data_IF_725859950941
#
_entry.id   IF_725859950941
#
_cell.length_a   1.000
_cell.length_b   1.000
_cell.length_c   1.000
_cell.angle_alpha   90.00
_cell.angle_beta   90.00
_cell.angle_gamma   90.00
#
_symmetry.space_group_name_H-M   'P 1'
#
loop_
_entity.id
_entity.type
_entity.pdbx_description
1 polymer ?
#
# COMPACT_ATOMS: atom_id res chain seq x y z
N UNK A 1 12.66 11.25 41.87
CA UNK A 1 12.16 11.46 40.60
C UNK A 1 12.89 10.39 39.89
N UNK A 2 12.35 9.28 39.49
CA UNK A 2 13.01 8.78 37.98
C UNK A 2 12.62 9.02 36.64
N UNK A 3 13.62 9.59 36.15
CA UNK A 3 13.50 9.96 34.58
C UNK A 3 13.59 8.55 33.97
N UNK A 4 12.65 8.23 33.48
CA UNK A 4 13.04 6.71 32.13
C UNK A 4 13.01 7.39 30.82
N UNK A 5 13.84 7.32 30.16
CA UNK A 5 14.03 7.71 28.89
C UNK A 5 13.50 6.23 28.16
N UNK A 6 12.33 6.45 27.35
CA UNK A 6 12.36 4.94 26.43
C UNK A 6 12.95 5.78 25.19
N UNK A 7 14.00 4.77 25.64
CA UNK A 7 14.75 4.08 23.85
C UNK A 7 13.60 3.83 22.36
N UNK A 8 13.39 4.63 21.81
CA UNK A 8 12.53 3.96 20.98
C UNK A 8 13.65 2.69 19.81
N UNK A 9 13.09 1.22 20.34
CA UNK A 9 13.71 0.55 19.74
C UNK A 9 12.73 0.18 18.02
N UNK A 10 13.60 0.57 17.40
CA UNK A 10 12.97 0.05 15.89
C UNK A 10 13.35 -1.16 16.07
N UNK A 11 11.91 -2.02 15.92
CA UNK A 11 11.69 -3.25 15.55
C UNK A 11 11.15 -3.13 13.62
N UNK A 12 12.40 -4.13 13.27
CA UNK A 12 12.11 -4.42 11.57
C UNK A 12 10.79 -5.22 12.14
N UNK A 13 9.78 -4.85 11.26
CA UNK A 13 8.36 -5.61 10.81
C UNK A 13 8.36 -5.88 9.67
N UNK A 14 8.14 -6.88 8.99
CA UNK A 14 7.70 -7.28 7.39
C UNK A 14 6.23 -7.06 7.08
N UNK A 15 4.96 -7.45 8.02
CA UNK A 15 4.48 -6.77 8.24
C UNK A 15 3.67 -5.98 9.32
N UNK A 16 3.12 -4.98 8.69
CA UNK A 16 2.54 -3.82 10.45
C UNK A 16 0.87 -4.28 10.71
N UNK A 17 0.41 -5.84 10.29
CA UNK A 17 -0.83 -5.89 10.83
C UNK A 17 -1.71 -4.99 10.02
N UNK A 18 -1.82 -4.49 9.04
CA UNK A 18 -2.54 -3.85 8.40
C UNK A 18 -2.96 -4.46 7.11
N UNK A 19 -4.61 -4.33 6.88
CA UNK A 19 -4.60 -4.83 5.15
C UNK A 19 -5.95 -3.66 5.32
N UNK A 20 -5.48 -2.78 3.81
CA UNK A 20 -6.00 -1.82 3.16
C UNK A 20 -6.85 -2.31 1.86
N UNK A 21 -7.79 -2.06 1.39
CA UNK A 21 -8.15 -1.86 0.08
C UNK A 21 -9.05 -0.34 -0.26
N UNK A 22 -8.85 -0.48 -1.57
CA UNK A 22 -8.57 0.79 -2.10
C UNK A 22 -8.90 0.93 -3.92
N UNK A 23 -8.46 2.20 -4.61
CA UNK A 23 -8.54 2.57 -6.13
C UNK A 23 -7.76 2.92 -6.46
N UNK A 24 -6.84 2.42 -7.43
CA UNK A 24 -5.99 3.53 -8.03
C UNK A 24 -5.99 3.18 -9.78
N UNK A 25 -6.05 4.04 -10.74
CA UNK A 25 -5.93 3.37 -11.99
C UNK A 25 -7.16 2.80 -12.75
N UNK A 26 -7.98 3.41 -12.42
CA UNK A 26 -9.37 2.41 -12.67
C UNK A 26 -9.50 0.92 -12.28
N UNK A 27 -8.50 0.31 -11.62
CA UNK A 27 -8.95 -0.77 -11.00
C UNK A 27 -8.80 -0.61 -9.18
N UNK A 28 -9.12 -1.70 -8.67
CA UNK A 28 -8.91 -1.87 -7.07
C UNK A 28 -7.95 -2.37 -6.66
N UNK A 29 -7.50 -2.30 -5.60
CA UNK A 29 -6.27 -3.20 -5.25
C UNK A 29 -6.61 -3.51 -3.00
N UNK A 30 -5.46 -4.34 -3.08
CA UNK A 30 -5.93 -5.11 -1.51
C UNK A 30 -4.12 -4.60 -1.42
N UNK A 31 -3.63 -4.11 -0.42
CA UNK A 31 -2.40 -4.06 0.31
C UNK A 31 -2.04 -4.59 1.87
N UNK A 32 -1.30 -5.06 1.79
CA UNK A 32 -0.68 -5.31 2.99
C UNK A 32 0.05 -3.93 3.62
N UNK A 33 0.62 -3.56 4.71
CA UNK A 33 1.20 -2.22 4.72
C UNK A 33 2.44 -3.05 5.09
N UNK A 34 3.56 -3.08 5.01
CA UNK A 34 4.95 -3.20 5.64
C UNK A 34 6.06 -3.76 3.98
N UNK A 35 7.01 -3.96 4.21
CA UNK A 35 8.03 -3.39 5.56
C UNK A 35 7.96 -1.86 5.48
N UNK A 36 7.50 -1.05 7.09
CA UNK A 36 7.40 0.36 6.42
C UNK A 36 8.74 0.87 7.70
N UNK A 37 8.75 2.77 7.20
CA UNK A 37 9.29 3.32 8.66
C UNK A 37 8.16 3.45 9.61
N UNK A 38 7.63 3.74 10.80
CA UNK A 38 6.36 3.74 11.35
C UNK A 38 7.00 4.58 12.78
N UNK A 39 6.08 6.04 12.81
CA UNK A 39 6.04 7.01 14.22
C UNK A 39 4.61 6.40 14.71
N UNK A 40 4.91 6.11 15.51
CA UNK A 40 3.34 5.55 16.81
C UNK A 40 3.20 6.69 18.02
N UNK A 41 2.28 7.08 18.22
CA UNK A 41 1.78 7.41 19.17
C UNK A 41 0.15 7.37 19.47
N UNK A 42 -0.14 6.27 20.54
CA UNK A 42 -1.66 5.74 21.13
C UNK A 42 -1.99 7.05 20.72
N UNK A 43 -3.63 7.11 20.12
CA UNK A 43 -3.84 6.60 19.16
C UNK A 43 -3.71 6.03 17.90
N UNK A 44 -2.78 6.87 17.83
CA UNK A 44 -2.25 7.16 16.54
C UNK A 44 -0.84 6.78 15.88
N UNK A 45 -1.04 6.44 14.72
CA UNK A 45 0.00 5.93 13.94
C UNK A 45 0.39 6.41 12.60
N UNK A 46 1.61 7.05 11.87
CA UNK A 46 1.94 7.32 10.83
C UNK A 46 3.26 6.22 10.15
N UNK A 47 2.82 5.30 8.81
CA UNK A 47 3.90 4.25 8.43
C UNK A 47 3.87 4.88 6.83
N UNK A 48 5.34 4.82 6.72
CA UNK A 48 5.89 5.38 4.98
C UNK A 48 6.52 4.08 4.90
N UNK A 49 6.32 3.22 3.77
CA UNK A 49 6.84 1.98 3.65
C UNK A 49 6.57 1.09 2.21
N UNK A 50 6.78 -0.23 1.69
CA UNK A 50 6.53 -0.60 0.91
C UNK A 50 4.77 -1.48 0.70
N UNK A 51 4.06 -1.69 -0.12
CA UNK A 51 2.84 -1.98 -0.03
C UNK A 51 2.76 -3.27 -1.04
N UNK A 52 2.88 -4.66 -0.56
CA UNK A 52 2.99 -5.82 -1.45
C UNK A 52 1.29 -5.54 -1.48
N UNK A 53 0.84 -5.89 -2.70
CA UNK A 53 -0.50 -5.99 -3.12
C UNK A 53 -0.58 -6.36 -4.41
N UNK A 54 -2.45 -6.84 -4.52
CA UNK A 54 -2.86 -7.65 -5.37
C UNK A 54 -3.46 -6.22 -6.30
N UNK A 55 -3.67 -6.17 -7.45
CA UNK A 55 -4.21 -5.38 -8.24
C UNK A 55 -4.95 -6.54 -8.76
N UNK A 56 -6.55 -5.20 -8.78
CA UNK A 56 -7.45 -5.61 -9.36
C UNK A 56 -7.62 -5.02 -10.67
N UNK A 57 -7.65 -5.57 -11.44
CA UNK A 57 -7.95 -4.36 -12.95
C UNK A 57 -7.88 -5.54 -14.20
N UNK A 58 -9.25 -5.36 -14.97
CA UNK A 58 -9.03 -5.88 -16.45
C UNK A 58 -7.90 -5.27 -17.25
N UNK A 59 -7.48 -6.54 -18.46
CA UNK A 59 -6.60 -6.10 -19.21
C UNK A 59 -7.28 -5.84 -20.40
N UNK A 60 -7.28 -4.41 -20.38
CA UNK A 60 -7.26 -4.03 -21.84
C UNK A 60 -7.05 -4.03 -22.95
N UNK A 61 -6.42 -5.40 -23.53
CA UNK A 61 -6.06 -5.41 -25.06
C UNK A 61 -6.94 -5.20 -26.38
N UNK A 62 -5.91 -5.07 -27.40
CA UNK A 62 -6.49 -5.38 -28.84
C UNK A 62 -6.96 -6.47 -28.97
N UNK A 63 -8.17 -7.10 -29.58
CA UNK A 63 -8.70 -8.21 -29.86
C UNK A 63 -7.67 -9.31 -30.65
N UNK A 64 -7.98 -10.31 -29.93
CA UNK A 64 -6.54 -11.21 -30.02
C UNK A 64 -5.23 -11.63 -29.41
N UNK A 65 -4.80 -10.49 -28.79
CA UNK A 65 -4.18 -10.26 -27.91
C UNK A 65 -4.16 -10.88 -27.00
N UNK A 66 -2.81 -11.57 -26.26
CA UNK A 66 -2.50 -12.04 -25.10
C UNK A 66 -2.92 -11.06 -23.95
N UNK A 67 -3.68 -10.99 -22.99
CA UNK A 67 -3.93 -10.68 -22.16
C UNK A 67 -3.40 -11.17 -20.33
N UNK A 68 -3.64 -10.21 -19.48
CA UNK A 68 -2.80 -10.30 -18.28
C UNK A 68 -4.20 -11.46 -17.04
N UNK A 69 -3.51 -11.91 -16.44
CA UNK A 69 -4.75 -12.10 -15.11
C UNK A 69 -5.49 -10.79 -14.73
N UNK A 70 -6.67 -11.34 -14.65
CA UNK A 70 -7.45 -10.03 -13.76
C UNK A 70 -7.17 -9.32 -12.37
N UNK A 71 -6.29 -10.33 -11.76
CA UNK A 71 -5.53 -10.30 -10.44
C UNK A 71 -4.15 -10.73 -10.53
N UNK A 72 -3.26 -9.45 -10.56
CA UNK A 72 -1.99 -9.10 -10.56
C UNK A 72 -1.39 -9.08 -9.33
N UNK A 73 -0.02 -9.44 -8.62
CA UNK A 73 0.80 -9.22 -7.63
C UNK A 73 1.07 -7.53 -8.26
N UNK A 74 1.44 -7.16 -7.47
CA UNK A 74 2.37 -5.66 -7.95
C UNK A 74 3.12 -5.46 -6.28
N UNK A 75 3.88 -4.02 -6.08
CA UNK A 75 4.57 -3.94 -5.23
C UNK A 75 4.33 -2.17 -4.97
N UNK A 76 3.66 -1.62 -4.10
CA UNK A 76 3.56 -0.05 -4.13
C UNK A 76 4.66 0.09 -3.04
N UNK A 77 4.53 1.57 -3.24
CA UNK A 77 4.84 2.44 -1.92
C UNK A 77 3.66 3.43 -1.45
N UNK A 78 3.73 3.91 0.02
CA UNK A 78 3.22 4.86 0.04
C UNK A 78 2.89 5.36 1.46
N UNK A 79 1.67 6.25 1.85
CA UNK A 79 1.65 6.74 3.53
C UNK A 79 0.62 6.01 3.94
N UNK A 80 0.42 5.25 4.74
CA UNK A 80 -0.24 4.92 5.96
C UNK A 80 -0.86 5.64 7.08
N UNK A 81 -1.95 6.46 7.73
CA UNK A 81 -2.13 6.92 8.49
C UNK A 81 -3.47 5.90 9.26
N UNK A 82 -3.00 5.57 10.78
CA UNK A 82 -3.55 5.09 11.37
C UNK A 82 -4.58 5.72 12.73
N UNK A 83 -5.81 5.63 12.96
CA UNK A 83 -6.35 5.76 14.43
C UNK A 83 -7.58 4.81 14.42
N UNK A 84 -7.16 5.25 15.77
CA UNK A 84 -7.16 2.98 16.26
C UNK A 84 -7.46 2.16 15.90
N UNK A 85 -8.03 1.35 14.78
CA UNK A 85 -8.37 0.40 14.15
C UNK A 85 -8.53 0.68 12.44
N UNK A 86 -8.54 2.18 12.27
CA UNK A 86 -8.88 2.33 10.98
C UNK A 86 -7.89 3.14 10.59
N UNK A 87 -7.46 3.02 9.58
CA UNK A 87 -6.63 3.32 8.29
C UNK A 87 -6.90 3.53 7.38
N UNK A 88 -5.92 5.23 6.65
CA UNK A 88 -6.21 5.64 5.51
C UNK A 88 -5.31 5.22 5.26
N UNK A 89 -4.81 5.21 3.61
CA UNK A 89 -3.71 5.18 2.77
C UNK A 89 -3.83 5.97 1.54
N UNK A 90 -2.43 6.09 1.33
CA UNK A 90 -2.44 7.04 -0.14
C UNK A 90 -1.20 6.51 -0.80
N UNK A 91 -1.53 4.72 -1.84
CA UNK A 91 -0.76 4.43 -2.45
C UNK A 91 0.17 5.38 -3.87
N UNK A 92 1.35 4.37 -3.59
CA UNK A 92 1.91 5.00 -5.23
C UNK A 92 2.20 3.95 -6.28
N UNK A 93 1.79 3.48 -7.25
CA UNK A 93 2.19 2.37 -8.11
C UNK A 93 2.62 2.76 -9.07
N UNK A 94 3.43 2.21 -9.60
CA UNK A 94 4.50 2.05 -11.05
C UNK A 94 3.35 1.06 -12.19
N UNK A 95 3.14 1.55 -13.05
CA UNK A 95 2.35 0.81 -14.14
C UNK A 95 3.67 0.73 -15.25
N UNK A 96 4.16 -0.70 -15.56
CA UNK A 96 5.36 -0.67 -16.25
C UNK A 96 4.75 0.06 -17.87
N UNK A 97 5.55 0.08 -18.76
CA UNK A 97 5.84 0.68 -19.60
C UNK A 97 5.12 -0.74 -21.08
N UNK A 98 4.42 -0.06 -21.95
CA UNK A 98 3.72 -1.14 -22.44
C UNK A 98 4.00 -1.11 -24.42
N UNK A 99 3.98 -1.91 -25.28
CA UNK A 99 4.22 -1.76 -26.61
C UNK A 99 3.43 0.05 -26.91
N UNK A 100 2.05 0.16 -26.03
CA UNK A 100 1.62 1.06 -26.64
C UNK A 100 1.01 2.06 -25.70
N UNK A 101 1.83 2.19 -25.17
CA UNK A 101 1.76 3.17 -23.44
C UNK A 101 2.77 3.37 -22.75
N UNK A 102 3.27 4.69 -22.32
CA UNK A 102 4.41 5.24 -21.02
C UNK A 102 4.30 4.65 -20.17
N UNK A 103 4.87 4.35 -19.31
CA UNK A 103 5.06 3.87 -17.69
C UNK A 103 5.04 5.18 -17.31
N UNK A 104 3.98 4.70 -15.99
CA UNK A 104 3.59 6.25 -15.05
C UNK A 104 3.34 5.73 -13.85
N UNK A 105 3.06 7.02 -12.60
CA UNK A 105 3.02 6.45 -11.47
C UNK A 105 1.31 6.93 -11.54
N UNK A 106 1.04 6.09 -10.54
CA UNK A 106 -0.56 6.55 -10.63
C UNK A 106 -0.46 6.09 -8.67
N UNK A 107 -1.87 7.45 -8.54
CA UNK A 107 -1.50 7.83 -7.01
C UNK A 107 -2.98 6.97 -6.37
N UNK A 108 -3.03 6.33 -5.36
CA UNK A 108 -4.65 5.65 -5.25
C UNK A 108 -4.87 6.77 -3.67
N UNK A 109 -5.84 5.49 -3.61
CA UNK A 109 -6.45 6.09 -1.62
C UNK A 109 -7.30 4.62 -1.77
N UNK A 110 -6.95 4.45 -0.06
CA UNK A 110 -7.61 3.42 0.38
C UNK A 110 -8.06 3.29 1.83
N UNK A 111 -8.97 3.03 2.36
CA UNK A 111 -9.46 2.71 3.95
C UNK A 111 -8.94 0.34 4.30
N UNK A 112 -8.98 0.53 5.34
CA UNK A 112 -8.09 -0.20 5.72
C UNK A 112 -8.68 -0.23 7.51
N UNK A 113 -8.25 -1.76 7.83
CA UNK A 113 -8.19 -1.67 9.42
C UNK A 113 -6.75 -2.58 9.77
N UNK A 114 -6.18 -1.76 10.68
CA UNK A 114 -5.20 -2.57 11.60
C UNK A 114 -6.21 -3.19 12.94
N UNK A 115 -4.82 -4.54 12.97
CA UNK A 115 -5.27 -5.66 14.00
C UNK A 115 -4.71 -5.05 15.22
#
# INVERSE_FOLDING_TARGET
MLFFTVKAQTKAVLFDGIFVAGYVDNGAFINCAGPSIKFAKKPYAILVGMLPSLRIKEDKVAPGAKQNSMVTPNLGFGATAVFHHVALQVPFYYNAKTAAKDGKWNVGVGLGYKF
#
